data_IF_103952946545
#
_entry.id   IF_103952946545
#
_cell.length_a   1.000
_cell.length_b   1.000
_cell.length_c   1.000
_cell.angle_alpha   90.00
_cell.angle_beta   90.00
_cell.angle_gamma   90.00
#
_symmetry.space_group_name_H-M   'P 1'
#
loop_
_entity.id
_entity.type
_entity.pdbx_description
1 polymer ?
#
# COMPACT_ATOMS: atom_id res chain seq x y z
N UNK A 1 1.89 4.30 16.09
CA UNK A 1 2.42 4.30 14.87
C UNK A 1 3.96 5.37 15.44
N UNK A 2 5.29 4.98 14.67
CA UNK A 2 6.38 5.20 14.84
C UNK A 2 6.11 6.50 14.07
N UNK A 3 6.73 7.71 14.79
CA UNK A 3 6.93 8.83 13.63
C UNK A 3 8.32 8.55 13.13
N UNK A 4 7.93 9.76 11.81
CA UNK A 4 8.75 9.24 10.33
C UNK A 4 10.27 9.56 11.15
N UNK A 5 10.97 10.03 11.26
CA UNK A 5 12.15 10.34 12.21
C UNK A 5 12.53 9.26 12.59
N UNK A 6 12.19 8.41 13.18
CA UNK A 6 11.95 7.00 13.78
C UNK A 6 12.33 5.76 12.93
N UNK A 7 11.63 6.06 11.78
CA UNK A 7 11.53 5.00 10.60
C UNK A 7 12.72 4.80 9.86
N UNK A 8 13.70 3.77 10.20
CA UNK A 8 14.79 3.46 9.82
C UNK A 8 14.28 3.14 8.17
N UNK A 9 14.05 2.53 7.84
CA UNK A 9 13.20 2.06 6.39
C UNK A 9 12.82 3.43 5.79
N UNK A 10 11.98 4.01 6.08
CA UNK A 10 11.80 5.20 5.28
C UNK A 10 13.05 6.41 5.60
N UNK A 11 13.84 6.25 6.46
CA UNK A 11 15.07 7.50 6.12
C UNK A 11 15.76 6.38 5.53
N UNK A 12 16.30 5.24 5.20
CA UNK A 12 17.44 4.51 4.38
C UNK A 12 16.42 4.35 2.75
N UNK A 13 15.58 5.07 2.70
CA UNK A 13 15.14 4.95 1.38
C UNK A 13 14.32 6.02 0.39
N UNK A 14 13.89 7.06 1.27
CA UNK A 14 13.75 8.28 0.69
C UNK A 14 14.09 9.21 -0.03
N UNK A 15 15.26 9.65 0.12
CA UNK A 15 16.57 10.58 -0.68
C UNK A 15 16.50 9.60 -2.03
N UNK A 16 17.18 7.98 -2.18
CA UNK A 16 17.16 7.32 -2.94
C UNK A 16 16.01 7.35 -3.97
N UNK A 17 14.46 7.00 -3.18
CA UNK A 17 13.10 7.50 -3.78
C UNK A 17 12.81 8.57 -4.69
N UNK A 18 13.45 9.87 -3.83
CA UNK A 18 13.15 11.17 -4.51
C UNK A 18 13.89 11.07 -5.68
N UNK A 19 14.91 10.59 -6.05
CA UNK A 19 16.38 10.61 -7.24
C UNK A 19 15.58 9.51 -8.38
N UNK A 20 14.90 8.74 -7.70
CA UNK A 20 14.37 7.48 -8.81
C UNK A 20 13.43 7.96 -9.59
N UNK A 21 12.62 7.15 -10.74
CA UNK A 21 11.30 7.75 -11.59
C UNK A 21 10.40 7.22 -11.19
N UNK A 22 9.79 7.23 -9.79
CA UNK A 22 8.47 6.65 -9.35
C UNK A 22 7.89 7.99 -9.58
N UNK A 23 6.28 7.75 -10.20
CA UNK A 23 5.32 8.46 -10.50
C UNK A 23 4.11 9.10 -9.24
N UNK A 24 4.46 8.07 -8.36
CA UNK A 24 3.46 8.08 -7.57
C UNK A 24 4.54 8.26 -6.05
N UNK A 25 3.69 9.13 -5.07
CA UNK A 25 4.23 9.24 -3.44
C UNK A 25 5.01 7.89 -2.87
N UNK A 26 6.45 7.80 -1.87
CA UNK A 26 7.16 7.21 -1.43
C UNK A 26 5.61 6.35 -0.43
N UNK A 27 4.75 6.92 0.07
CA UNK A 27 3.53 6.37 0.44
C UNK A 27 2.33 5.49 -0.08
N UNK A 28 1.89 5.67 -1.28
CA UNK A 28 1.31 5.56 -2.21
C UNK A 28 2.34 3.71 -2.58
N UNK A 29 3.55 3.68 -2.86
CA UNK A 29 4.72 2.74 -3.07
C UNK A 29 4.87 2.09 -2.11
N UNK A 30 5.03 2.26 -0.82
CA UNK A 30 4.71 1.71 0.43
C UNK A 30 3.40 0.77 0.52
N UNK A 31 2.32 1.26 0.49
CA UNK A 31 0.64 0.96 0.58
C UNK A 31 0.18 -0.16 -0.71
N UNK A 32 1.12 -0.09 -1.60
CA UNK A 32 0.90 -1.07 -2.48
C UNK A 32 1.36 -2.46 -2.40
N UNK A 33 3.19 -1.55 -1.80
CA UNK A 33 3.95 -3.33 -1.52
C UNK A 33 3.15 -4.04 -0.70
N UNK A 34 2.99 -3.58 0.50
CA UNK A 34 1.79 -4.34 2.03
C UNK A 34 0.77 -4.71 1.24
N UNK A 35 -0.10 -4.25 -0.10
CA UNK A 35 -1.10 -5.09 -0.10
C UNK A 35 -0.93 -5.78 -1.16
N UNK A 36 0.43 -6.02 -1.89
CA UNK A 36 0.33 -7.59 -2.63
C UNK A 36 0.96 -8.19 -1.82
N UNK A 37 1.97 -7.67 -0.71
CA UNK A 37 2.45 -9.03 -0.20
C UNK A 37 1.03 -9.50 0.98
N UNK A 38 0.56 -8.69 1.24
CA UNK A 38 -0.92 -8.84 2.04
C UNK A 38 -2.01 -10.05 1.49
N UNK A 39 -1.75 -10.06 -0.02
CA UNK A 39 -2.88 -10.66 -0.92
C UNK A 39 -2.10 -12.36 -1.49
N UNK A 40 -1.00 -12.81 -0.34
CA UNK A 40 -0.22 -14.05 -0.62
C UNK A 40 1.39 -13.96 -1.46
N UNK A 41 1.63 -12.61 -1.79
CA UNK A 41 2.70 -12.77 -2.62
C UNK A 41 3.74 -12.92 -2.15
N UNK A 42 4.91 -13.06 -2.24
CA UNK A 42 6.59 -12.51 -1.43
C UNK A 42 7.54 -12.02 -2.02
N UNK A 43 8.56 -11.44 -1.63
CA UNK A 43 9.65 -10.57 -2.13
C UNK A 43 10.44 -11.23 -2.95
N UNK A 44 10.13 -12.48 -3.16
CA UNK A 44 10.95 -13.69 -3.93
C UNK A 44 10.22 -13.41 -5.52
N UNK A 45 8.63 -12.84 -5.18
CA UNK A 45 7.37 -13.44 -6.29
C UNK A 45 8.08 -12.49 -7.83
N UNK A 46 8.95 -12.05 -8.42
CA UNK A 46 9.34 -11.33 -9.70
C UNK A 46 8.27 -10.79 -10.39
N UNK A 47 7.26 -11.34 -10.41
CA UNK A 47 5.81 -10.33 -10.76
C UNK A 47 5.45 -9.28 -9.64
N UNK A 48 6.13 -8.79 -9.01
CA UNK A 48 5.54 -7.94 -8.70
C UNK A 48 6.02 -6.68 -8.65
N UNK A 49 7.17 -6.82 -9.47
CA UNK A 49 7.76 -5.69 -9.91
C UNK A 49 7.21 -5.00 -11.13
N UNK A 50 6.94 -6.53 -11.91
CA UNK A 50 6.01 -5.99 -12.99
C UNK A 50 4.58 -5.24 -13.02
N UNK A 51 3.69 -5.92 -11.62
CA UNK A 51 2.68 -5.12 -11.27
C UNK A 51 2.81 -3.57 -11.01
N UNK A 52 3.41 -3.39 -10.47
CA UNK A 52 4.04 -2.06 -9.51
C UNK A 52 4.16 -1.33 -10.91
N UNK A 53 5.31 -1.87 -11.63
CA UNK A 53 5.22 -1.06 -13.10
C UNK A 53 4.25 -0.43 -14.01
N UNK A 54 3.07 -1.25 -14.15
CA UNK A 54 1.85 -1.23 -14.71
C UNK A 54 0.84 -0.94 -14.06
N UNK A 55 0.70 -0.74 -12.44
CA UNK A 55 -0.30 -0.19 -11.89
C UNK A 55 0.15 1.12 -10.84
N UNK A 56 1.11 1.54 -10.56
CA UNK A 56 1.29 2.49 -9.91
C UNK A 56 2.81 3.37 -10.74
N UNK A 57 3.20 2.87 -11.70
CA UNK A 57 4.13 3.67 -12.56
C UNK A 57 3.85 3.63 -13.74
N UNK A 58 2.63 3.91 -13.90
CA UNK A 58 2.07 4.39 -15.53
C UNK A 58 2.62 3.08 -16.68
N UNK A 59 3.28 2.06 -16.61
CA UNK A 59 3.82 1.44 -17.45
C UNK A 59 5.44 2.01 -17.97
N UNK A 60 5.74 3.00 -16.94
CA UNK A 60 7.79 3.72 -17.20
C UNK A 60 8.08 2.42 -15.65
N UNK A 61 9.30 1.78 -17.05
CA UNK A 61 10.19 1.12 -16.16
C UNK A 61 10.95 1.86 -15.26
N UNK A 62 11.07 0.98 -13.57
CA UNK A 62 12.33 2.22 -13.06
C UNK A 62 13.64 2.00 -13.24
N UNK A 63 14.23 3.00 -13.39
CA UNK A 63 16.13 2.72 -13.07
C UNK A 63 16.47 1.60 -12.39
N UNK A 64 17.93 1.32 -12.09
CA UNK A 64 18.69 0.75 -11.53
C UNK A 64 18.36 1.13 -9.85
N UNK A 65 18.51 1.91 -9.72
CA UNK A 65 18.29 2.68 -8.56
C UNK A 65 16.91 2.50 -7.75
N UNK A 66 15.92 3.08 -8.51
CA UNK A 66 14.69 2.73 -8.35
C UNK A 66 14.04 1.17 -7.66
N UNK A 67 14.80 0.39 -8.97
CA UNK A 67 14.31 -1.25 -8.73
C UNK A 67 15.40 -1.83 -6.99
N UNK A 68 16.30 -1.20 -6.91
CA UNK A 68 17.17 -1.46 -5.53
C UNK A 68 16.16 -0.54 -4.03
N UNK A 69 15.52 0.61 -4.58
CA UNK A 69 14.94 0.94 -3.50
C UNK A 69 12.97 0.31 -3.37
N UNK A 70 12.77 -0.19 -4.47
CA UNK A 70 11.54 -0.73 -4.47
C UNK A 70 12.05 -2.51 -4.05
N UNK A 71 12.84 -3.06 -4.33
CA UNK A 71 13.16 -4.48 -3.57
C UNK A 71 13.73 -4.09 -2.32
N UNK A 72 14.72 -3.19 -1.48
CA UNK A 72 14.85 -3.04 -0.30
C UNK A 72 13.33 -3.08 0.84
N UNK A 73 12.51 -1.91 0.26
CA UNK A 73 11.25 -1.37 0.66
C UNK A 73 10.15 -2.89 0.58
N UNK A 74 10.07 -3.91 -0.17
CA UNK A 74 9.43 -5.05 -0.27
C UNK A 74 10.16 -6.13 0.75
N UNK A 75 10.95 -6.32 0.69
CA UNK A 75 12.15 -7.16 1.59
C UNK A 75 11.60 -6.82 3.15
N UNK A 76 12.00 -5.49 3.43
CA UNK A 76 11.43 -4.99 4.36
C UNK A 76 10.22 -5.06 5.63
N UNK A 77 9.36 -4.23 4.76
CA UNK A 77 8.25 -4.81 4.53
C UNK A 77 7.51 -5.59 4.47
N UNK A 78 8.04 -6.73 4.30
CA UNK A 78 7.70 -8.35 4.26
C UNK A 78 8.02 -8.74 5.74
N UNK A 79 9.15 -8.82 5.98
CA UNK A 79 9.67 -8.56 7.38
C UNK A 79 8.67 -8.19 8.94
N UNK A 80 8.19 -6.89 8.36
CA UNK A 80 7.64 -6.14 9.22
C UNK A 80 5.91 -6.84 9.38
N UNK A 81 5.85 -7.26 8.28
CA UNK A 81 4.22 -8.12 8.13
C UNK A 81 4.51 -9.36 9.02
N UNK A 82 5.59 -10.02 8.66
CA UNK A 82 5.78 -11.55 9.59
C UNK A 82 5.79 -11.21 11.28
N UNK A 83 6.28 -9.94 11.21
CA UNK A 83 6.42 -9.57 12.87
C UNK A 83 5.18 -9.19 13.11
N UNK A 84 4.01 -8.75 12.50
CA UNK A 84 2.58 -8.04 12.83
C UNK A 84 3.14 -6.69 13.24
N UNK A 85 4.15 -6.62 12.54
CA UNK A 85 4.93 -4.62 13.14
C UNK A 85 4.73 -3.69 11.92
N UNK A 86 3.19 -3.48 11.21
CA UNK A 86 3.24 -2.88 10.62
C UNK A 86 3.88 -1.43 10.58
N UNK A 87 4.69 -0.79 9.69
CA UNK A 87 5.05 0.56 10.13
C UNK A 87 5.24 1.79 9.29
N UNK A 88 3.62 2.03 8.57
CA UNK A 88 3.55 3.16 7.43
C UNK A 88 4.20 4.17 7.32
N UNK A 89 4.33 4.79 6.36
CA UNK A 89 5.36 6.33 6.24
C UNK A 89 4.61 7.40 6.36
N UNK A 90 3.44 7.24 7.89
CA UNK A 90 2.61 8.70 8.05
C UNK A 90 3.36 9.37 9.04
N UNK A 91 3.01 10.53 9.32
CA UNK A 91 3.19 11.60 9.95
C UNK A 91 3.27 11.12 11.45
N UNK A 92 4.07 11.40 12.46
CA UNK A 92 3.24 11.14 13.78
C UNK A 92 3.14 12.78 14.31
N UNK A 93 2.46 13.07 15.64
CA UNK A 93 1.99 13.55 16.30
C UNK A 93 3.88 15.26 16.46
N UNK A 94 5.17 14.36 16.54
CA UNK A 94 5.74 14.78 16.32
C UNK A 94 6.29 15.67 15.28
N UNK A 95 5.75 14.89 13.85
CA UNK A 95 6.23 15.56 12.52
C UNK A 95 5.49 17.40 12.58
N UNK A 96 6.58 17.98 11.93
CA UNK A 96 5.85 19.43 11.41
C UNK A 96 4.95 19.36 10.69
N UNK A 97 4.14 18.20 10.25
CA UNK A 97 3.23 18.29 9.08
C UNK A 97 2.06 19.04 9.45
N UNK A 98 1.44 19.73 8.82
CA UNK A 98 0.22 20.19 8.62
C UNK A 98 -1.17 18.64 8.31
N UNK A 99 -2.22 19.03 8.47
CA UNK A 99 -3.73 18.38 8.88
C UNK A 99 -3.84 17.34 7.38
N UNK A 100 -3.82 18.66 6.42
CA UNK A 100 -3.37 18.65 4.76
C UNK A 100 -2.25 16.97 4.57
N UNK A 101 -1.02 17.38 4.52
CA UNK A 101 -0.02 16.48 4.55
C UNK A 101 -0.22 15.24 5.43
N UNK A 102 -0.73 15.39 5.99
CA UNK A 102 -1.37 13.80 7.06
C UNK A 102 -2.44 13.15 5.98
N UNK A 103 -3.38 13.96 5.78
CA UNK A 103 -4.86 13.45 5.23
C UNK A 103 -4.20 12.92 3.63
N UNK A 104 -3.42 13.49 3.02
CA UNK A 104 -2.77 13.10 1.86
C UNK A 104 -2.23 11.73 2.40
N UNK A 105 -1.18 11.96 3.09
CA UNK A 105 0.04 10.52 3.16
C UNK A 105 -1.00 9.38 3.62
N UNK A 106 -2.10 9.39 4.50
CA UNK A 106 -3.47 8.01 4.51
C UNK A 106 -3.77 8.22 3.40
N UNK A 107 -4.00 9.28 2.74
CA UNK A 107 -4.83 8.64 1.46
C UNK A 107 -3.90 7.91 0.66
N UNK A 108 -2.60 8.28 0.57
CA UNK A 108 -1.84 7.43 -0.67
C UNK A 108 -1.45 5.86 -0.41
N UNK A 109 -1.28 6.03 1.25
CA UNK A 109 -0.62 4.55 2.15
C UNK A 109 -2.64 3.22 1.72
N UNK A 110 -3.44 4.35 2.08
CA UNK A 110 -4.72 3.73 1.54
C UNK A 110 -5.30 3.03 0.27
N UNK A 111 -5.27 4.17 -0.81
CA UNK A 111 -4.87 3.97 -2.23
C UNK A 111 -3.99 2.84 -2.81
N UNK A 112 -2.65 2.75 -2.26
CA UNK A 112 -1.98 1.82 -2.77
C UNK A 112 -2.21 0.30 -2.07
N UNK A 113 -2.41 0.29 -0.54
CA UNK A 113 -2.74 -0.68 -0.01
C UNK A 113 -4.21 -1.50 -1.13
N UNK A 114 -4.92 -0.70 -0.73
CA UNK A 114 -6.45 -0.94 -2.20
C UNK A 114 -6.06 -1.61 -3.16
N UNK A 115 -5.20 -1.09 -4.36
CA UNK A 115 -5.02 -1.43 -5.54
C UNK A 115 -3.75 -3.00 -5.01
N UNK A 116 -2.66 -2.63 -4.03
CA UNK A 116 -2.09 -4.18 -3.50
C UNK A 116 -3.18 -5.46 -3.72
N UNK A 117 -3.78 -5.30 -2.78
CA UNK A 117 -5.16 -5.68 -1.83
C UNK A 117 -5.73 -6.81 -3.48
N UNK A 118 -6.58 -5.93 -4.73
CA UNK A 118 -7.09 -5.81 -5.44
C UNK A 118 -6.45 -6.99 -6.59
N UNK A 119 -4.92 -6.99 -6.61
CA UNK A 119 -3.99 -8.04 -7.24
C UNK A 119 -4.55 -9.40 -6.53
N UNK A 120 -4.64 -9.91 -8.15
CA UNK A 120 -4.58 -11.65 -7.93
C UNK A 120 -3.36 -12.32 -8.00
N UNK A 121 -3.12 -13.46 -6.75
CA UNK A 121 -1.83 -14.00 -7.52
C UNK A 121 -2.37 -15.17 -8.52
N UNK A 122 -3.26 -14.71 -9.71
CA UNK A 122 -3.41 -15.72 -10.50
C UNK A 122 -2.37 -15.65 -11.36
N UNK A 123 -1.11 -15.86 -12.21
CA UNK A 123 0.19 -15.30 -12.90
C UNK A 123 0.06 -15.74 -14.48
N UNK A 124 -1.70 -15.89 -14.48
CA UNK A 124 -2.52 -16.03 -16.05
C UNK A 124 -2.95 -14.96 -16.71
N UNK A 125 -3.48 -14.15 -16.01
CA UNK A 125 -4.01 -12.93 -16.60
C UNK A 125 -4.05 -11.67 -15.78
N UNK A 126 -2.88 -10.62 -16.23
CA UNK A 126 -2.51 -9.75 -15.90
C UNK A 126 -3.72 -8.87 -16.90
N UNK A 127 -4.84 -8.72 -16.83
CA UNK A 127 -6.38 -8.10 -17.26
C UNK A 127 -5.91 -7.25 -16.75
N UNK A 128 -5.24 -6.04 -17.08
CA UNK A 128 -5.27 -4.56 -16.40
C UNK A 128 -7.00 -4.37 -16.82
N UNK A 129 -7.31 -3.94 -15.81
CA UNK A 129 -8.74 -3.18 -15.31
C UNK A 129 -9.25 -1.98 -15.82
N UNK A 130 -9.40 -1.89 -17.24
CA UNK A 130 -9.85 -0.98 -18.41
C UNK A 130 -11.46 -0.76 -17.56
N UNK A 131 -11.36 0.85 -17.29
CA UNK A 131 -12.32 1.21 -16.43
C UNK A 131 -14.46 0.58 -16.55
N UNK A 132 -14.11 0.15 -18.03
CA UNK A 132 -15.62 -0.10 -18.09
C UNK A 132 -16.03 -1.72 -18.01
N UNK A 133 -15.12 -2.50 -17.39
CA UNK A 133 -15.22 -3.22 -17.25
C UNK A 133 -14.90 -3.93 -15.48
N UNK A 134 -15.01 -3.01 -15.15
CA UNK A 134 -14.70 -3.03 -13.50
C UNK A 134 -15.72 -3.91 -12.38
N UNK A 135 -17.18 -4.16 -13.23
CA UNK A 135 -18.26 -4.70 -12.49
C UNK A 135 -17.85 -6.26 -13.16
N UNK A 136 -17.79 -6.54 -14.09
CA UNK A 136 -17.81 -7.48 -14.68
C UNK A 136 -16.61 -8.46 -14.71
N UNK A 137 -15.76 -8.18 -14.51
CA UNK A 137 -14.13 -8.65 -14.06
C UNK A 137 -14.44 -9.46 -12.38
N UNK A 138 -14.96 -8.81 -11.60
CA UNK A 138 -15.10 -8.89 -10.26
C UNK A 138 -15.94 -10.30 -10.21
N UNK A 139 -17.02 -10.62 -11.00
CA UNK A 139 -17.99 -11.37 -11.11
C UNK A 139 -17.24 -12.89 -11.75
N UNK A 140 -16.22 -12.82 -12.09
CA UNK A 140 -15.74 -14.05 -12.95
C UNK A 140 -14.30 -14.67 -12.33
N UNK A 141 -14.21 -13.75 -11.27
CA UNK A 141 -12.88 -14.87 -10.69
C UNK A 141 -12.80 -15.27 -8.94
N UNK A 142 -12.46 -16.03 -8.72
CA UNK A 142 -12.36 -17.07 -7.13
C UNK A 142 -12.64 -15.69 -6.40
N UNK A 143 -13.87 -16.06 -5.48
CA UNK A 143 -15.56 -14.99 -5.33
C UNK A 143 -14.43 -14.20 -3.95
N UNK A 144 -14.00 -12.89 -4.01
CA UNK A 144 -13.63 -11.86 -2.84
C UNK A 144 -14.53 -12.41 -1.91
N UNK A 145 -13.85 -12.31 -1.02
CA UNK A 145 -14.80 -12.95 0.25
C UNK A 145 -15.24 -11.91 0.75
N UNK A 146 -16.50 -11.42 1.41
CA UNK A 146 -17.23 -10.69 1.88
C UNK A 146 -16.73 -9.84 2.94
N UNK A 147 -15.71 -10.33 3.25
CA UNK A 147 -14.66 -9.34 4.97
C UNK A 147 -13.54 -8.41 3.69
N UNK A 148 -12.93 -9.06 2.82
CA UNK A 148 -12.04 -8.85 1.90
C UNK A 148 -12.52 -7.85 0.86
N UNK A 149 -13.90 -8.02 0.84
CA UNK A 149 -14.49 -6.43 -0.11
C UNK A 149 -15.24 -5.52 0.74
N UNK A 150 -15.21 -5.71 2.19
CA UNK A 150 -15.76 -4.71 3.49
C UNK A 150 -14.57 -3.93 3.89
N UNK A 151 -13.02 -4.55 3.46
CA UNK A 151 -11.73 -4.04 4.07
C UNK A 151 -11.60 -3.29 2.95
N UNK A 152 -11.64 -3.10 1.47
CA UNK A 152 -11.38 -2.92 0.50
C UNK A 152 -12.57 -1.21 0.11
N UNK A 153 -13.59 -1.58 0.75
CA UNK A 153 -14.58 -0.40 0.56
C UNK A 153 -14.22 0.69 1.72
N UNK A 154 -13.68 0.32 2.79
CA UNK A 154 -12.95 1.17 4.13
C UNK A 154 -11.75 1.45 3.61
N UNK A 155 -10.93 1.04 2.83
CA UNK A 155 -10.21 1.71 2.08
C UNK A 155 -10.39 2.68 1.02
N UNK A 156 -11.13 2.53 0.32
CA UNK A 156 -11.63 3.34 -0.37
C UNK A 156 -12.96 4.28 0.01
N UNK A 157 -13.33 4.56 1.51
CA UNK A 157 -13.80 5.72 2.19
C UNK A 157 -12.92 6.46 2.61
N UNK A 158 -11.21 5.66 2.75
CA UNK A 158 -10.08 6.66 3.77
C UNK A 158 -9.58 7.67 2.26
N UNK A 159 -9.72 6.58 1.36
CA UNK A 159 -9.37 7.49 -0.09
C UNK A 159 -10.36 9.12 -0.06
N UNK A 160 -11.23 9.00 0.24
CA UNK A 160 -12.28 10.04 0.09
C UNK A 160 -12.33 10.90 0.75
N UNK A 161 -11.82 10.99 1.91
CA UNK A 161 -10.98 11.87 2.92
C UNK A 161 -10.89 13.56 2.59
N UNK A 162 -12.17 14.26 2.74
CA UNK A 162 -11.80 16.13 2.49
C UNK A 162 -10.09 16.26 2.87
N UNK A 163 -9.57 16.56 2.34
CA UNK A 163 -8.21 17.13 3.25
C UNK A 163 -7.73 18.21 3.49
N UNK A 164 -9.00 18.59 3.07
CA UNK A 164 -9.19 20.51 3.10
C UNK A 164 -9.65 20.83 4.37
N UNK A 165 -10.94 19.81 5.49
CA UNK A 165 -11.55 19.41 6.62
C UNK A 165 -10.11 19.63 7.92
N UNK A 166 -10.70 20.73 8.39
CA UNK A 166 -9.98 21.31 9.71
C UNK A 166 -10.80 20.67 10.75
N UNK A 167 -11.71 19.84 10.70
CA UNK A 167 -12.78 18.57 11.49
C UNK A 167 -11.38 17.68 11.83
N UNK A 168 -10.60 17.41 10.83
CA UNK A 168 -9.85 16.12 11.24
C UNK A 168 -9.12 15.92 12.46
N UNK A 169 -9.22 14.95 13.64
CA UNK A 169 -8.37 15.47 15.14
C UNK A 169 -7.40 14.65 14.91
N UNK A 170 -6.23 14.73 15.39
CA UNK A 170 -4.95 13.37 15.64
C UNK A 170 -5.13 12.09 16.22
N UNK A 171 -6.80 11.87 16.83
CA UNK A 171 -7.03 10.70 17.27
C UNK A 171 -7.57 10.04 16.38
N UNK A 172 -8.27 10.88 15.29
CA UNK A 172 -9.23 10.02 14.21
C UNK A 172 -7.86 9.58 13.25
N UNK A 173 -6.50 10.16 12.97
CA UNK A 173 -5.65 9.85 12.13
C UNK A 173 -5.04 8.88 12.80
N UNK A 174 -4.93 8.48 14.05
CA UNK A 174 -4.51 7.47 14.74
C UNK A 174 -5.65 6.23 14.44
N UNK A 175 -6.30 6.46 14.84
CA UNK A 175 -7.52 5.49 14.83
C UNK A 175 -7.14 4.32 12.87
N UNK A 176 -7.35 5.64 12.20
CA UNK A 176 -7.43 5.27 10.76
C UNK A 176 -5.97 4.89 10.20
N UNK A 177 -4.89 5.37 10.79
CA UNK A 177 -3.89 4.33 10.52
C UNK A 177 -3.56 2.90 10.85
N UNK A 178 -4.06 2.99 12.18
CA UNK A 178 -4.13 1.80 13.10
C UNK A 178 -4.82 0.55 12.28
N UNK A 179 -5.78 1.02 11.36
CA UNK A 179 -7.32 0.81 11.11
C UNK A 179 -6.62 -0.04 9.41
N UNK A 180 -5.86 0.86 8.86
CA UNK A 180 -5.10 0.03 7.23
C UNK A 180 -3.87 -0.86 8.26
N UNK A 181 -3.57 -0.95 8.85
CA UNK A 181 -2.20 -1.81 9.67
C UNK A 181 -3.04 -2.80 9.92
N UNK A 182 -3.66 -3.27 10.18
CA UNK A 182 -4.90 -4.09 10.64
C UNK A 182 -5.19 -4.67 9.74
N UNK A 183 -5.80 -4.43 8.75
CA UNK A 183 -6.61 -4.61 7.78
C UNK A 183 -5.40 -5.28 6.60
N UNK A 184 -4.15 -4.79 6.65
CA UNK A 184 -2.95 -5.45 6.12
C UNK A 184 -2.21 -7.00 6.60
N UNK A 185 -2.36 -6.60 8.25
CA UNK A 185 -1.58 -7.71 8.97
C UNK A 185 -3.03 -8.57 8.94
N UNK A 186 -4.17 -8.65 8.86
CA UNK A 186 -5.10 -9.47 8.59
C UNK A 186 -4.90 -10.51 7.04
N UNK A 187 -4.78 -9.63 6.18
CA UNK A 187 -4.83 -10.19 5.19
C UNK A 187 -4.07 -11.02 4.82
N UNK A 188 -2.52 -10.41 5.03
CA UNK A 188 -1.10 -11.23 5.09
C UNK A 188 -1.30 -12.42 6.08
N UNK A 189 -1.47 -12.42 7.10
CA UNK A 189 -2.04 -13.27 8.20
C UNK A 189 -3.21 -14.66 7.56
N UNK A 190 -3.91 -14.24 7.05
CA UNK A 190 -5.08 -15.00 6.15
C UNK A 190 -4.24 -15.87 5.07
N UNK A 191 -3.62 -15.32 4.02
CA UNK A 191 -3.46 -15.65 3.04
C UNK A 191 -1.79 -16.35 3.34
N UNK A 192 -1.06 -16.04 4.26
CA UNK A 192 0.38 -17.14 4.39
C UNK A 192 0.28 -17.73 5.23
N UNK A 193 -0.87 -18.46 6.17
CA UNK A 193 -0.96 -19.30 7.01
C UNK A 193 -2.23 -20.39 6.09
N UNK A 194 -2.98 -19.94 5.93
CA UNK A 194 -4.02 -21.03 5.09
C UNK A 194 -4.18 -21.17 3.85
N UNK A 195 -2.96 -20.58 2.69
CA UNK A 195 -2.57 -20.89 1.54
C UNK A 195 -1.96 -21.91 1.04
#
# INVERSE_FOLDING_TARGET
>A
MLALKDNNLYHSTVESFKQSNFEESIQTVQGFILGVLAQGLTSSDNQILQLFTQLINNDTALSGKGIAVFTTMLLELERDLKQNKVNLFLYSADDKATTKERLQALQDVAYGAMLGLSVHANPKGLAIMASETRTQALASQKKISPKLQDQLDTLSHITQVDVDSDEFSQQDYEFIATEIGAILVENYTFNHIHG
#
